data_IF_998544830894
#
_entry.id   IF_998544830894
#
_cell.length_a   1.000
_cell.length_b   1.000
_cell.length_c   1.000
_cell.angle_alpha   90.00
_cell.angle_beta   90.00
_cell.angle_gamma   90.00
#
_symmetry.space_group_name_H-M   'P 1'
#
loop_
_entity.id
_entity.type
_entity.pdbx_description
1 polymer ?
#
# COMPACT_ATOMS: atom_id res chain seq x y z
N UNK A 1 -31.82 -4.85 -31.93
CA UNK A 1 -31.65 -4.77 -31.05
C UNK A 1 -32.22 -4.72 -29.49
N UNK A 2 -31.65 -5.52 -28.41
CA UNK A 2 -32.68 -5.86 -27.36
C UNK A 2 -32.42 -5.11 -26.29
N UNK A 3 -33.16 -4.27 -25.78
CA UNK A 3 -33.32 -3.16 -24.76
C UNK A 3 -32.85 -4.38 -23.16
N UNK A 4 -33.06 -5.22 -23.29
CA UNK A 4 -32.49 -5.95 -22.26
C UNK A 4 -31.04 -6.45 -22.12
N UNK A 5 -29.72 -5.58 -21.56
CA UNK A 5 -28.62 -6.03 -21.32
C UNK A 5 -28.08 -8.18 -20.91
N UNK A 6 -28.07 -8.71 -22.14
CA UNK A 6 -28.08 -9.75 -21.97
C UNK A 6 -26.55 -10.00 -21.13
N UNK A 7 -25.89 -10.69 -19.89
CA UNK A 7 -25.15 -11.05 -19.55
C UNK A 7 -24.46 -12.30 -19.53
N UNK A 8 -24.04 -12.56 -20.56
CA UNK A 8 -23.79 -14.57 -20.79
C UNK A 8 -22.36 -14.26 -21.13
N UNK A 9 -21.77 -15.21 -20.91
CA UNK A 9 -20.35 -15.56 -21.60
C UNK A 9 -19.99 -15.94 -22.98
N UNK A 10 -21.59 -16.38 -22.76
CA UNK A 10 -21.62 -16.97 -25.23
C UNK A 10 -21.86 -15.53 -25.25
N UNK A 11 -22.50 -14.06 -25.06
CA UNK A 11 -22.91 -13.20 -25.26
C UNK A 11 -21.59 -12.35 -25.62
N UNK A 12 -20.49 -12.23 -24.44
CA UNK A 12 -19.20 -11.88 -24.18
C UNK A 12 -18.89 -11.83 -25.12
N UNK A 13 -18.46 -13.61 -25.49
CA UNK A 13 -17.15 -14.25 -26.12
C UNK A 13 -17.76 -13.61 -28.06
N UNK A 14 -18.83 -13.46 -27.97
CA UNK A 14 -19.22 -13.31 -29.53
C UNK A 14 -19.13 -11.46 -29.67
N UNK A 15 -18.96 -10.62 -28.23
CA UNK A 15 -18.59 -9.31 -28.50
C UNK A 15 -17.13 -9.35 -29.14
N UNK A 16 -16.21 -10.39 -28.23
CA UNK A 16 -14.65 -9.98 -28.23
C UNK A 16 -14.28 -10.85 -29.81
N UNK A 17 -15.10 -11.76 -30.08
CA UNK A 17 -15.09 -12.09 -31.85
C UNK A 17 -15.34 -10.81 -32.71
N UNK A 18 -16.53 -10.20 -32.70
CA UNK A 18 -16.62 -9.48 -33.57
C UNK A 18 -15.96 -8.16 -33.30
N UNK A 19 -14.94 -7.69 -32.02
CA UNK A 19 -14.47 -6.79 -31.85
C UNK A 19 -13.07 -6.91 -32.63
N UNK A 20 -12.57 -7.83 -32.33
CA UNK A 20 -11.17 -8.82 -33.31
C UNK A 20 -11.21 -8.47 -34.11
N UNK A 21 -11.95 -9.52 -35.30
CA UNK A 21 -12.84 -9.34 -36.46
C UNK A 21 -12.83 -7.95 -37.09
N UNK A 22 -13.44 -6.66 -36.33
CA UNK A 22 -13.70 -5.38 -36.93
C UNK A 22 -12.55 -4.41 -36.58
N UNK A 23 -11.36 -4.97 -35.75
CA UNK A 23 -10.49 -3.90 -35.43
C UNK A 23 -8.80 -4.90 -35.71
N UNK A 24 -9.21 -5.51 -36.46
CA UNK A 24 -7.69 -6.74 -36.72
C UNK A 24 -6.55 -6.30 -36.51
N UNK A 25 -6.65 -5.34 -38.09
CA UNK A 25 -5.20 -3.80 -38.16
C UNK A 25 -4.81 -3.57 -37.48
N UNK A 26 -5.88 -3.25 -36.25
CA UNK A 26 -5.51 -1.89 -35.04
C UNK A 26 -5.09 -2.94 -33.94
N UNK A 27 -5.29 -4.20 -33.65
CA UNK A 27 -4.78 -5.13 -32.80
C UNK A 27 -3.08 -5.08 -32.61
N UNK A 28 -3.13 -4.59 -31.62
CA UNK A 28 -1.49 -4.63 -30.84
C UNK A 28 -1.11 -6.14 -30.40
N UNK A 29 -0.01 -6.60 -30.97
CA UNK A 29 0.62 -8.14 -30.64
C UNK A 29 0.88 -8.33 -29.51
N UNK A 30 0.45 -9.46 -28.74
CA UNK A 30 1.41 -9.38 -27.18
C UNK A 30 2.31 -10.10 -27.34
N UNK A 31 3.46 -8.84 -26.21
CA UNK A 31 4.78 -9.15 -26.49
C UNK A 31 5.36 -9.88 -25.47
N UNK A 32 6.46 -10.02 -24.68
CA UNK A 32 7.21 -10.64 -23.78
C UNK A 32 7.04 -9.19 -22.63
N UNK A 33 7.01 -8.38 -22.83
CA UNK A 33 7.06 -6.81 -22.30
C UNK A 33 5.40 -6.86 -21.36
N UNK A 34 4.77 -7.06 -22.64
CA UNK A 34 3.15 -7.17 -22.10
C UNK A 34 2.96 -8.21 -20.77
N UNK A 35 3.45 -9.55 -21.06
CA UNK A 35 3.90 -10.73 -19.95
C UNK A 35 4.04 -9.99 -18.75
N UNK A 36 5.46 -9.60 -19.23
CA UNK A 36 6.08 -9.23 -17.77
C UNK A 36 4.84 -8.21 -16.78
N UNK A 37 4.74 -7.32 -17.70
CA UNK A 37 3.33 -6.27 -17.07
C UNK A 37 1.86 -7.14 -16.54
N UNK A 38 2.01 -8.06 -16.99
CA UNK A 38 0.78 -8.84 -16.43
C UNK A 38 0.80 -9.80 -15.35
N UNK A 39 2.27 -10.01 -14.90
CA UNK A 39 2.90 -10.66 -13.79
C UNK A 39 3.18 -10.06 -13.32
N UNK A 40 3.51 -8.83 -13.01
CA UNK A 40 3.45 -7.15 -12.07
C UNK A 40 2.18 -6.91 -11.43
N UNK A 41 1.18 -6.76 -13.16
CA UNK A 41 -0.24 -6.34 -12.29
C UNK A 41 -1.04 -7.34 -10.86
N UNK A 42 -0.22 -8.65 -11.37
CA UNK A 42 -0.93 -9.83 -10.55
C UNK A 42 -0.32 -9.46 -9.30
N UNK A 43 1.49 -9.67 -9.11
CA UNK A 43 1.72 -9.48 -7.87
C UNK A 43 1.20 -8.27 -7.46
N UNK A 44 0.80 -7.04 -7.79
CA UNK A 44 0.17 -6.46 -7.22
C UNK A 44 -1.59 -6.79 -6.73
N UNK A 45 -1.84 -7.18 -7.17
CA UNK A 45 -2.78 -7.86 -7.05
C UNK A 45 -2.77 -9.11 -5.38
N UNK A 46 -1.97 -9.75 -5.35
CA UNK A 46 -1.36 -10.08 -4.30
C UNK A 46 -0.83 -9.53 -3.20
N UNK A 47 -0.14 -8.56 -3.33
CA UNK A 47 0.48 -7.59 -2.11
C UNK A 47 -0.93 -6.64 -1.35
N UNK A 48 -1.66 -6.62 -2.17
CA UNK A 48 -2.94 -5.56 -2.04
C UNK A 48 -3.58 -7.04 -0.83
N UNK A 49 -3.56 -8.32 -1.36
CA UNK A 49 -4.52 -9.49 -0.83
C UNK A 49 -3.55 -9.42 0.66
N UNK A 50 -2.15 -10.01 0.56
CA UNK A 50 -1.61 -10.43 2.18
C UNK A 50 -1.32 -8.58 2.84
N UNK A 51 -1.46 -8.05 2.33
CA UNK A 51 -1.53 -6.57 2.98
C UNK A 51 -2.70 -6.57 4.23
N UNK A 52 -4.01 -6.66 3.22
CA UNK A 52 -4.96 -6.83 4.06
C UNK A 52 -5.13 -7.97 4.82
N UNK A 53 -4.18 -9.45 5.13
CA UNK A 53 -4.37 -10.05 5.72
C UNK A 53 -3.48 -9.76 7.09
N UNK A 54 -2.45 -9.24 6.97
CA UNK A 54 -1.59 -8.45 7.67
C UNK A 54 -2.09 -7.82 8.93
N UNK A 55 -3.06 -6.92 8.31
CA UNK A 55 -3.99 -5.62 9.13
C UNK A 55 -4.57 -6.85 9.52
N UNK A 56 -5.08 -7.61 9.20
CA UNK A 56 -6.24 -8.56 10.30
C UNK A 56 -5.74 -9.35 11.17
N UNK A 57 -4.15 -9.70 10.76
CA UNK A 57 -3.86 -10.86 11.77
C UNK A 57 -3.15 -10.10 12.70
N UNK A 58 -2.80 -8.54 12.61
CA UNK A 58 -2.32 -7.55 13.46
C UNK A 58 -3.34 -7.47 14.55
N UNK A 59 -4.40 -6.89 14.35
CA UNK A 59 -5.38 -6.23 15.10
C UNK A 59 -5.92 -7.21 15.79
N UNK A 60 -6.04 -9.18 14.80
CA UNK A 60 -6.15 -10.16 15.91
C UNK A 60 -5.09 -10.35 16.88
N UNK A 61 -3.98 -10.45 16.46
CA UNK A 61 -2.76 -10.52 17.86
C UNK A 61 -2.93 -9.35 19.01
N UNK A 62 -3.33 -7.52 18.70
CA UNK A 62 -3.99 -6.89 19.34
C UNK A 62 -4.76 -7.34 20.42
N UNK A 63 -6.11 -7.50 19.72
CA UNK A 63 -7.07 -8.26 20.28
C UNK A 63 -6.63 -9.10 21.38
N UNK A 64 -6.09 -10.26 21.55
CA UNK A 64 -5.83 -11.21 22.18
C UNK A 64 -4.81 -11.01 23.27
N UNK A 65 -3.72 -10.04 22.61
CA UNK A 65 -3.23 -9.39 24.24
C UNK A 65 -3.55 -8.29 24.49
N UNK A 66 -4.43 -7.60 24.50
CA UNK A 66 -5.40 -7.01 24.91
C UNK A 66 -6.10 -7.76 26.65
N UNK A 67 -6.61 -9.02 26.09
CA UNK A 67 -6.75 -10.02 27.18
C UNK A 67 -5.60 -10.23 28.43
N UNK A 68 -4.30 -10.29 27.94
CA UNK A 68 -3.38 -10.69 28.63
C UNK A 68 -1.89 -9.62 28.94
N UNK A 69 -1.62 -8.62 27.98
CA UNK A 69 -0.55 -7.56 28.37
C UNK A 69 -0.99 -6.74 27.34
N UNK A 70 -2.45 -5.81 28.01
CA UNK A 70 -2.48 -4.63 27.07
C UNK A 70 -2.06 -3.02 27.26
N UNK A 71 -2.14 -3.08 25.85
CA UNK A 71 -1.02 -2.04 25.37
C UNK A 71 0.73 -2.18 25.13
N UNK A 72 0.84 -3.47 25.02
CA UNK A 72 2.10 -3.98 24.83
C UNK A 72 2.81 -3.59 23.04
N UNK A 73 1.58 -3.54 22.31
CA UNK A 73 2.34 -3.11 20.76
C UNK A 73 2.20 -1.01 21.19
N UNK A 74 2.41 -0.60 21.90
CA UNK A 74 2.48 0.64 22.09
C UNK A 74 4.28 1.38 22.75
N UNK A 75 4.43 -0.01 22.58
CA UNK A 75 6.01 0.31 23.58
C UNK A 75 6.94 -0.01 22.59
N UNK A 76 7.15 0.13 21.04
CA UNK A 76 8.03 0.59 20.48
C UNK A 76 7.23 1.38 19.24
N UNK A 77 7.84 2.42 18.54
CA UNK A 77 7.59 2.59 17.77
C UNK A 77 8.76 2.26 16.84
N UNK A 78 9.21 1.70 16.87
CA UNK A 78 10.61 1.55 15.49
C UNK A 78 9.75 0.59 14.18
N UNK A 79 10.46 1.30 13.07
CA UNK A 79 9.67 0.33 11.77
C UNK A 79 9.95 -1.23 11.85
N UNK A 80 9.29 -1.94 10.84
CA UNK A 80 9.69 -2.99 10.60
C UNK A 80 10.63 -3.30 10.03
N UNK A 81 11.59 -4.52 9.73
CA UNK A 81 12.49 -5.22 9.41
C UNK A 81 12.64 -5.33 7.60
N UNK A 82 13.59 -5.01 7.30
CA UNK A 82 12.96 -5.83 6.14
C UNK A 82 13.00 -7.36 5.82
N UNK A 83 13.07 -8.31 6.51
CA UNK A 83 11.90 -9.22 6.37
C UNK A 83 10.62 -9.19 6.84
N UNK A 84 10.13 -7.91 7.09
CA UNK A 84 9.16 -7.71 8.03
C UNK A 84 8.82 -8.06 9.70
N UNK A 85 9.50 -8.35 9.92
CA UNK A 85 9.47 -8.49 11.69
C UNK A 85 9.68 -7.51 12.22
N UNK A 86 8.44 -7.19 13.56
CA UNK A 86 8.32 -6.20 14.40
C UNK A 86 8.96 -6.13 15.48
N UNK A 87 9.51 -5.23 16.27
CA UNK A 87 9.87 -5.10 17.80
C UNK A 87 9.06 -5.45 18.29
N UNK A 88 7.69 -4.85 18.77
CA UNK A 88 6.65 -5.19 18.86
C UNK A 88 6.29 -6.70 19.21
N UNK A 89 5.98 -7.65 18.33
CA UNK A 89 5.72 -8.87 18.15
C UNK A 89 6.67 -10.23 18.38
N UNK A 90 7.83 -9.22 18.64
CA UNK A 90 8.84 -9.91 19.09
C UNK A 90 9.05 -10.11 20.74
N UNK A 91 8.77 -8.96 21.34
CA UNK A 91 8.60 -8.10 22.66
C UNK A 91 7.32 -9.72 22.88
N UNK A 92 6.50 -9.00 22.18
CA UNK A 92 5.06 -9.89 22.64
C UNK A 92 5.10 -11.74 22.33
N UNK A 93 5.98 -12.10 22.12
CA UNK A 93 6.48 -13.61 21.46
C UNK A 93 6.92 -13.88 22.51
N UNK A 94 8.07 -12.81 23.33
CA UNK A 94 8.65 -13.68 24.73
C UNK A 94 7.85 -12.92 25.58
N UNK A 95 7.23 -12.14 25.96
CA UNK A 95 6.61 -11.53 27.12
C UNK A 95 5.20 -11.49 26.85
N UNK A 96 4.03 -12.65 26.64
CA UNK A 96 3.24 -12.63 25.80
C UNK A 96 2.11 -12.37 26.76
N UNK A 97 2.52 -12.33 28.44
CA UNK A 97 1.62 -12.07 29.59
C UNK A 97 1.74 -11.26 30.52
N UNK A 98 1.46 -10.24 30.75
CA UNK A 98 1.60 -9.39 31.77
C UNK A 98 3.00 -9.96 32.61
N UNK A 99 2.46 -10.98 33.24
CA UNK A 99 2.77 -11.98 34.75
C UNK A 99 4.35 -12.21 34.48
N UNK A 100 4.97 -12.42 33.11
CA UNK A 100 6.03 -12.69 32.35
C UNK A 100 7.19 -11.54 32.93
N UNK A 101 6.85 -10.31 32.79
CA UNK A 101 7.81 -9.06 33.27
C UNK A 101 7.12 -8.90 35.08
N UNK A 102 5.97 -8.52 35.50
CA UNK A 102 5.70 -8.34 36.76
C UNK A 102 5.72 -9.04 37.78
N UNK A 103 6.32 -10.43 37.26
CA UNK A 103 6.67 -11.58 38.33
C UNK A 103 7.92 -11.42 38.46
N UNK A 104 8.83 -10.52 37.82
CA UNK A 104 10.13 -10.03 38.54
C UNK A 104 10.25 -9.50 39.13
N UNK A 105 11.61 -9.08 39.86
CA UNK A 105 11.85 -7.93 40.22
C UNK A 105 12.63 -7.11 39.38
N UNK A 106 12.60 -5.73 39.12
CA UNK A 106 13.01 -4.71 38.24
C UNK A 106 14.30 -5.09 37.56
N UNK A 107 14.69 -5.14 38.62
CA UNK A 107 16.77 -5.67 38.20
C UNK A 107 16.26 -6.86 37.12
N UNK A 108 15.86 -8.40 37.73
CA UNK A 108 15.47 -9.25 37.32
C UNK A 108 15.01 -8.97 35.37
N UNK A 109 14.28 -8.58 35.44
CA UNK A 109 14.03 -7.86 34.47
C UNK A 109 14.69 -6.86 33.38
N UNK A 110 15.43 -6.13 34.00
CA UNK A 110 16.21 -5.37 33.27
C UNK A 110 17.17 -6.08 32.71
N UNK A 111 17.68 -6.94 33.37
CA UNK A 111 18.78 -8.25 32.91
C UNK A 111 18.27 -8.80 32.25
N UNK A 112 16.92 -9.27 31.88
CA UNK A 112 16.35 -10.40 30.78
C UNK A 112 16.32 -9.33 30.02
N UNK A 113 15.64 -8.39 29.65
CA UNK A 113 15.60 -7.57 28.54
C UNK A 113 16.71 -7.45 28.11
N UNK A 114 17.76 -7.04 28.92
CA UNK A 114 18.90 -6.59 28.16
C UNK A 114 19.42 -8.02 27.13
N UNK A 115 19.57 -9.19 27.86
CA UNK A 115 19.68 -10.73 27.12
C UNK A 115 18.88 -10.59 26.06
N UNK A 116 17.43 -10.22 25.89
CA UNK A 116 17.18 -10.30 25.37
C UNK A 116 17.13 -9.41 23.83
N UNK A 117 17.30 -7.91 23.79
CA UNK A 117 17.47 -6.96 23.30
C UNK A 117 18.58 -7.92 22.41
N UNK A 118 19.77 -8.28 23.33
CA UNK A 118 20.94 -8.79 22.49
C UNK A 118 20.83 -9.83 21.91
N UNK A 119 20.12 -10.63 21.93
CA UNK A 119 19.62 -11.81 21.17
C UNK A 119 19.18 -11.10 20.13
N UNK A 120 18.27 -10.65 19.91
CA UNK A 120 17.26 -10.07 18.74
C UNK A 120 17.61 -8.70 18.06
N UNK A 121 19.15 -8.72 18.15
CA UNK A 121 19.55 -7.24 18.01
C UNK A 121 19.11 -6.21 17.94
N UNK A 122 18.23 -5.79 18.66
CA UNK A 122 17.62 -4.62 19.34
C UNK A 122 18.57 -3.60 19.92
N UNK A 123 18.68 -2.44 20.25
CA UNK A 123 18.99 -1.34 20.66
C UNK A 123 18.36 -1.89 22.35
N UNK A 124 19.52 -1.98 23.28
CA UNK A 124 18.62 -1.72 24.62
C UNK A 124 18.63 -0.08 25.02
N UNK A 125 17.52 -0.51 26.14
CA UNK A 125 17.44 1.26 26.91
C UNK A 125 16.82 0.27 28.78
N UNK A 126 17.82 1.33 29.13
CA UNK A 126 17.72 0.95 30.85
C UNK A 126 16.25 1.80 30.82
N UNK A 127 15.87 3.02 30.60
CA UNK A 127 14.69 3.60 30.90
C UNK A 127 13.46 3.02 30.36
N UNK A 128 13.40 2.50 29.22
CA UNK A 128 12.75 1.42 28.49
C UNK A 128 12.14 0.24 29.57
N UNK A 129 13.15 -0.54 29.65
CA UNK A 129 12.96 -1.90 30.57
C UNK A 129 12.29 -0.80 32.04
N UNK A 130 12.28 -0.02 32.19
CA UNK A 130 11.67 0.68 33.53
C UNK A 130 10.43 1.11 33.49
N UNK A 131 10.08 1.94 32.09
CA UNK A 131 8.98 2.16 31.76
C UNK A 131 7.94 1.18 31.69
N UNK A 132 8.35 0.05 31.15
CA UNK A 132 7.70 -1.11 30.47
C UNK A 132 7.59 -1.48 31.92
N UNK A 133 8.49 -2.35 32.92
CA UNK A 133 8.13 -2.68 34.52
C UNK A 133 6.88 -2.06 35.02
N UNK A 134 6.89 -0.53 35.10
CA UNK A 134 5.91 0.28 35.50
C UNK A 134 4.48 0.20 35.32
N UNK A 135 4.76 0.07 34.18
CA UNK A 135 3.49 -0.36 33.49
C UNK A 135 2.68 -1.16 33.59
N UNK A 136 3.46 -2.56 33.76
CA UNK A 136 3.61 -3.76 33.75
C UNK A 136 2.50 -4.01 35.27
N UNK A 137 2.82 -3.39 35.97
CA UNK A 137 2.58 -3.68 37.58
C UNK A 137 1.12 -2.81 37.43
N UNK A 138 0.72 -2.16 36.93
CA UNK A 138 -0.65 -1.16 37.08
C UNK A 138 -1.41 -2.68 36.07
N UNK A 139 -1.07 -3.18 35.73
CA UNK A 139 -2.17 -4.40 34.30
C UNK A 139 -2.48 -4.92 35.43
N UNK A 140 -4.08 -5.60 34.97
CA UNK A 140 -4.76 -6.75 35.09
C UNK A 140 -5.18 -7.69 33.88
N UNK A 141 -4.63 -8.65 34.28
CA UNK A 141 -5.33 -9.78 32.92
C UNK A 141 -6.56 -10.04 32.86
N UNK A 142 -7.25 -10.16 32.02
CA UNK A 142 -8.08 -11.20 32.04
C UNK A 142 -8.29 -12.57 31.68
N UNK A 143 -7.08 -13.24 30.88
CA UNK A 143 -7.11 -14.38 30.89
C UNK A 143 -5.86 -15.18 31.80
N UNK A 144 -5.86 -16.07 32.04
CA UNK A 144 -4.99 -16.97 32.97
C UNK A 144 -3.44 -16.87 31.92
N UNK A 145 -2.31 -16.92 32.80
CA UNK A 145 -0.76 -17.26 32.54
C UNK A 145 -0.67 -18.80 32.34
N UNK A 146 -1.43 -19.58 31.17
CA UNK A 146 -1.46 -20.82 30.95
C UNK A 146 -0.90 -20.95 29.73
N UNK A 147 -0.32 -22.53 29.47
CA UNK A 147 -0.25 -23.18 28.03
C UNK A 147 -0.92 -22.85 26.83
N UNK A 148 -2.46 -23.12 27.36
CA UNK A 148 -3.47 -23.07 26.31
C UNK A 148 -3.21 -21.35 26.23
N UNK A 149 -3.79 -20.47 26.73
CA UNK A 149 -3.07 -19.04 26.69
C UNK A 149 -1.47 -18.40 25.54
N UNK A 150 -0.40 -18.86 25.81
CA UNK A 150 0.28 -19.03 25.57
C UNK A 150 0.65 -19.52 23.94
N UNK A 151 -0.18 -20.61 23.55
CA UNK A 151 -0.49 -21.24 22.47
C UNK A 151 -1.24 -20.36 21.50
N UNK A 152 -2.24 -19.55 22.04
CA UNK A 152 -3.20 -19.07 21.19
C UNK A 152 -2.24 -17.59 20.48
N UNK A 153 -1.51 -16.91 21.68
CA UNK A 153 -0.80 -15.99 21.19
C UNK A 153 0.44 -16.34 19.99
N UNK A 154 1.02 -17.59 20.47
CA UNK A 154 2.33 -17.54 19.38
C UNK A 154 1.79 -18.46 18.17
N UNK A 155 0.67 -18.91 18.09
CA UNK A 155 0.00 -19.23 16.75
C UNK A 155 -0.63 -17.86 16.01
N UNK A 156 -0.98 -16.84 16.94
CA UNK A 156 -1.67 -15.39 16.20
C UNK A 156 0.12 -14.69 15.63
N UNK A 157 0.97 -14.42 16.62
CA UNK A 157 2.24 -14.16 16.23
C UNK A 157 2.86 -14.88 14.90
N UNK A 158 2.90 -16.13 14.73
CA UNK A 158 3.51 -16.75 13.76
C UNK A 158 2.59 -16.18 12.06
N UNK A 159 1.18 -16.38 12.43
CA UNK A 159 0.55 -16.18 11.44
C UNK A 159 0.80 -14.66 10.61
N UNK A 160 0.98 -13.49 11.83
CA UNK A 160 1.39 -12.20 11.47
C UNK A 160 2.85 -12.01 11.02
N UNK A 161 3.72 -13.19 11.70
CA UNK A 161 4.97 -13.02 10.86
C UNK A 161 5.03 -13.69 9.73
N UNK A 162 4.18 -14.88 9.18
CA UNK A 162 4.31 -15.10 7.73
C UNK A 162 3.75 -14.08 7.07
N UNK A 163 2.63 -13.59 7.25
CA UNK A 163 2.11 -12.36 5.95
C UNK A 163 3.25 -11.09 6.45
N UNK A 164 3.90 -11.05 7.56
CA UNK A 164 4.29 -9.96 7.17
C UNK A 164 5.31 -10.19 6.44
N UNK A 165 6.43 -11.41 6.14
CA UNK A 165 7.61 -11.95 5.44
C UNK A 165 7.06 -11.91 3.87
N UNK A 166 6.09 -12.49 3.80
CA UNK A 166 5.24 -12.66 2.48
C UNK A 166 5.06 -11.39 1.48
N UNK A 167 4.61 -10.44 2.45
CA UNK A 167 4.58 -8.48 2.10
C UNK A 167 5.78 -8.21 1.80
N UNK A 168 7.18 -8.63 2.58
CA UNK A 168 8.20 -7.91 1.61
C UNK A 168 8.89 -8.66 0.54
N UNK A 169 8.73 -10.15 0.68
CA UNK A 169 8.86 -10.46 -0.45
C UNK A 169 8.15 -10.06 -1.56
N UNK A 170 6.92 -10.04 -1.69
CA UNK A 170 6.46 -9.63 -2.89
C UNK A 170 6.91 -7.81 -3.21
N UNK A 171 7.25 -7.10 -2.12
CA UNK A 171 7.51 -6.05 -2.39
C UNK A 171 8.75 -6.36 -2.99
N UNK A 172 9.86 -6.78 -2.75
CA UNK A 172 11.15 -7.06 -3.59
C UNK A 172 10.87 -7.25 -4.95
N UNK A 173 10.25 -8.37 -5.36
CA UNK A 173 9.73 -8.91 -5.65
C UNK A 173 8.94 -7.89 -7.10
N UNK A 174 8.20 -7.31 -6.87
CA UNK A 174 7.52 -6.42 -6.87
C UNK A 174 8.11 -5.03 -8.30
N UNK A 175 9.68 -4.70 -7.70
CA UNK A 175 10.51 -4.03 -7.25
C UNK A 175 11.54 -4.38 -8.62
N UNK A 176 11.86 -5.20 -8.57
CA UNK A 176 12.99 -6.04 -9.15
C UNK A 176 12.16 -6.43 -10.42
N UNK A 177 10.57 -6.94 -10.32
CA UNK A 177 10.48 -6.67 -12.09
C UNK A 177 10.00 -5.83 -12.99
N UNK A 178 9.45 -4.37 -11.73
CA UNK A 178 9.56 -3.49 -12.23
C UNK A 178 10.44 -2.69 -12.77
N UNK A 179 11.84 -2.96 -12.48
CA UNK A 179 13.48 -2.52 -12.85
C UNK A 179 13.28 -3.12 -14.22
N UNK A 180 12.71 -4.15 -14.72
CA UNK A 180 13.30 -4.28 -15.70
C UNK A 180 12.06 -3.42 -16.93
N UNK A 181 11.70 -2.53 -16.96
CA UNK A 181 10.95 -1.28 -18.03
C UNK A 181 11.72 -0.43 -18.06
N UNK A 182 11.43 -0.03 -19.30
CA UNK A 182 12.31 1.31 -19.74
C UNK A 182 11.86 2.39 -19.16
N UNK A 183 10.15 2.58 -18.05
CA UNK A 183 10.51 3.87 -17.75
C UNK A 183 10.75 3.90 -16.05
N UNK A 184 11.20 2.53 -15.53
CA UNK A 184 11.03 2.75 -14.20
C UNK A 184 12.14 3.45 -13.59
N UNK A 185 13.62 4.45 -14.51
CA UNK A 185 14.44 5.09 -13.72
C UNK A 185 13.36 6.38 -14.01
N UNK A 186 12.69 6.89 -14.32
CA UNK A 186 11.80 8.42 -14.50
C UNK A 186 10.85 8.05 -13.66
N UNK A 187 10.58 6.99 -13.19
CA UNK A 187 8.82 6.73 -12.31
C UNK A 187 9.53 6.97 -10.71
N UNK A 188 10.82 6.57 -10.49
CA UNK A 188 11.36 6.81 -9.44
C UNK A 188 11.92 7.84 -9.19
N UNK A 189 12.08 8.76 -9.86
CA UNK A 189 12.49 9.88 -9.96
C UNK A 189 11.57 10.57 -9.29
N UNK A 190 10.32 10.44 -8.97
CA UNK A 190 8.88 11.26 -9.08
C UNK A 190 9.01 11.30 -7.33
N UNK A 191 8.48 12.48 -7.28
CA UNK A 191 8.43 13.00 -5.29
C UNK A 191 6.95 12.18 -4.97
N UNK A 192 7.26 11.86 -3.87
CA UNK A 192 6.13 10.24 -3.52
C UNK A 192 6.40 8.82 -3.47
N UNK A 193 7.09 8.85 -4.67
CA UNK A 193 7.43 7.42 -5.00
C UNK A 193 8.53 6.78 -4.69
N UNK A 194 8.30 6.15 -3.90
CA UNK A 194 9.19 5.00 -3.90
C UNK A 194 9.36 3.14 -4.21
N UNK A 195 10.52 3.10 -3.70
CA UNK A 195 10.44 1.06 -4.13
C UNK A 195 9.10 0.26 -3.83
N UNK A 196 8.43 1.14 -3.26
CA UNK A 196 6.95 0.05 -3.26
C UNK A 196 5.96 0.61 -3.91
N UNK A 197 5.82 2.15 -4.16
CA UNK A 197 4.68 2.72 -4.50
C UNK A 197 4.88 2.82 -6.46
N UNK A 198 6.03 3.10 -6.66
CA UNK A 198 6.41 3.23 -7.93
C UNK A 198 6.53 2.10 -8.91
N UNK A 199 6.62 0.48 -8.80
CA UNK A 199 6.06 -0.68 -8.67
C UNK A 199 4.51 -0.97 -8.88
N UNK A 200 3.62 -0.43 -7.73
CA UNK A 200 2.43 -0.50 -8.07
C UNK A 200 1.76 0.70 -8.65
N UNK A 201 2.15 1.96 -8.89
CA UNK A 201 2.24 2.50 -10.05
C UNK A 201 2.15 1.85 -10.98
N UNK A 202 3.14 1.58 -12.11
CA UNK A 202 3.61 0.78 -13.19
C UNK A 202 2.80 -0.23 -13.29
N UNK A 203 2.50 -1.14 -12.24
CA UNK A 203 1.46 -2.55 -12.21
C UNK A 203 -0.24 -2.32 -12.39
N UNK A 204 -0.50 -0.88 -12.20
CA UNK A 204 -2.07 -0.18 -12.31
C UNK A 204 -1.88 0.12 -13.86
N UNK A 205 -1.22 1.22 -13.96
CA UNK A 205 -1.28 1.97 -15.24
C UNK A 205 -0.81 1.31 -16.64
N UNK A 206 0.30 0.38 -16.09
CA UNK A 206 0.44 -0.72 -17.55
C UNK A 206 1.58 0.17 -18.30
N UNK A 207 1.30 -0.24 -19.44
CA UNK A 207 2.22 0.89 -20.97
C UNK A 207 1.58 2.07 -20.83
N UNK A 208 2.03 3.21 -20.70
CA UNK A 208 1.74 4.75 -20.97
C UNK A 208 1.17 4.70 -22.35
N UNK A 209 1.62 4.07 -23.63
CA UNK A 209 1.55 4.63 -24.76
C UNK A 209 0.18 4.40 -25.34
N UNK A 210 -0.27 3.27 -24.64
CA UNK A 210 -1.76 3.21 -24.82
C UNK A 210 -2.86 4.19 -24.65
N UNK A 211 -2.25 4.90 -24.11
CA UNK A 211 -3.37 6.48 -23.57
C UNK A 211 -3.08 7.21 -24.80
N UNK A 212 -4.18 8.01 -25.53
CA UNK A 212 -4.01 8.68 -26.50
C UNK A 212 -3.50 10.35 -25.83
N UNK A 213 -3.96 10.54 -24.79
CA UNK A 213 -3.70 12.11 -24.37
C UNK A 213 -4.02 11.72 -22.49
N UNK A 214 -3.19 12.87 -22.11
CA UNK A 214 -3.47 12.75 -20.55
C UNK A 214 -4.39 13.04 -19.63
N UNK A 215 -5.94 13.13 -20.42
CA UNK A 215 -7.15 12.93 -20.03
C UNK A 215 -7.52 11.36 -20.26
N UNK A 216 -7.37 10.21 -20.84
CA UNK A 216 -7.73 9.18 -20.89
C UNK A 216 -6.73 8.54 -19.57
N UNK A 217 -5.75 8.84 -18.78
CA UNK A 217 -5.16 8.19 -17.54
C UNK A 217 -6.06 8.47 -17.07
N UNK A 218 -6.39 9.94 -16.51
CA UNK A 218 -6.93 10.22 -15.13
C UNK A 218 -8.42 9.79 -15.19
N UNK A 219 -8.90 9.74 -16.26
CA UNK A 219 -9.84 8.81 -16.80
C UNK A 219 -10.54 7.40 -16.45
N UNK A 220 -8.87 6.74 -16.83
CA UNK A 220 -8.31 5.42 -16.20
C UNK A 220 -8.46 5.26 -14.79
N UNK A 221 -7.66 5.91 -14.16
CA UNK A 221 -7.71 6.16 -12.79
C UNK A 221 -9.33 6.07 -12.02
N UNK A 222 -10.10 6.93 -12.76
CA UNK A 222 -11.52 7.55 -11.78
C UNK A 222 -11.66 8.39 -11.42
N UNK A 223 -10.31 9.28 -11.56
CA UNK A 223 -10.36 10.81 -10.95
C UNK A 223 -10.20 12.25 -11.48
N UNK A 224 -11.10 11.88 -12.66
CA UNK A 224 -11.27 12.73 -13.33
C UNK A 224 -12.75 13.39 -12.53
N UNK A 225 -13.44 14.60 -12.58
CA UNK A 225 -14.08 15.26 -12.47
C UNK A 225 -15.80 14.51 -13.28
N UNK A 226 -16.91 14.18 -12.37
CA UNK A 226 -17.86 13.71 -13.56
C UNK A 226 -18.11 15.01 -14.22
N UNK A 227 -18.93 14.88 -15.23
CA UNK A 227 -19.62 15.84 -15.95
C UNK A 227 -21.12 15.20 -16.14
N UNK A 228 -21.91 16.26 -15.30
CA UNK A 228 -23.54 16.14 -15.32
C UNK A 228 -23.84 17.64 -15.80
N UNK A 229 -24.23 17.24 -17.26
CA UNK A 229 -24.77 18.71 -17.86
C UNK A 229 -25.85 18.09 -18.22
N UNK A 230 -27.39 18.82 -18.43
CA UNK A 230 -28.46 18.77 -18.41
C UNK A 230 -28.89 20.10 -19.43
N UNK A 231 -29.21 20.03 -20.91
CA UNK A 231 -29.61 21.32 -21.45
C UNK A 231 -28.96 22.71 -21.09
N UNK A 232 -29.49 23.77 -20.60
CA UNK A 232 -28.52 25.22 -19.93
C UNK A 232 -27.89 24.75 -18.81
N UNK A 233 -28.53 23.55 -18.10
CA UNK A 233 -27.64 23.11 -16.81
C UNK A 233 -26.53 22.88 -16.84
N UNK A 234 -25.46 23.10 -15.99
CA UNK A 234 -24.45 22.59 -15.46
C UNK A 234 -23.91 22.59 -14.41
N UNK A 235 -23.87 21.65 -13.25
CA UNK A 235 -23.50 21.40 -12.20
C UNK A 235 -21.78 21.58 -11.96
N UNK A 236 -21.82 23.02 -10.97
CA UNK A 236 -20.39 23.34 -10.76
C UNK A 236 -19.86 22.63 -9.85
N UNK A 237 -20.19 21.55 -8.90
CA UNK A 237 -19.29 20.65 -8.07
C UNK A 237 -20.30 19.19 -8.45
N UNK A 238 -19.35 18.24 -8.87
CA UNK A 238 -19.64 17.12 -9.21
C UNK A 238 -18.60 15.83 -9.01
N UNK A 239 -18.77 15.03 -8.33
CA UNK A 239 -18.09 13.74 -7.32
C UNK A 239 -17.03 13.12 -8.45
N UNK A 240 -16.13 12.74 -8.25
CA UNK A 240 -15.66 11.47 -9.58
C UNK A 240 -15.63 10.87 -9.84
N UNK A 241 -15.99 10.16 -10.77
CA UNK A 241 -16.38 9.01 -11.71
C UNK A 241 -16.64 8.09 -10.78
N UNK A 242 -15.20 7.32 -10.55
CA UNK A 242 -14.89 6.60 -9.60
C UNK A 242 -14.72 4.84 -10.71
N UNK A 243 -14.98 5.38 -11.71
CA UNK A 243 -15.50 3.89 -12.68
C UNK A 243 -14.34 3.28 -13.15
N UNK A 244 -12.81 3.85 -12.83
CA UNK A 244 -11.69 3.44 -12.58
C UNK A 244 -10.75 2.30 -11.93
N UNK A 245 -9.84 1.97 -12.23
CA UNK A 245 -9.01 1.54 -11.12
C UNK A 245 -8.87 2.02 -9.89
N UNK A 246 -9.93 0.77 -8.56
CA UNK A 246 -9.91 1.47 -7.36
C UNK A 246 -8.12 1.54 -6.72
N UNK A 247 -7.44 0.36 -7.14
CA UNK A 247 -6.15 0.01 -7.07
C UNK A 247 -5.53 1.07 -7.16
N UNK A 248 -4.95 1.61 -8.52
CA UNK A 248 -4.86 2.71 -8.86
C UNK A 248 -5.19 3.79 -8.41
N UNK A 249 -6.40 4.14 -7.97
CA UNK A 249 -6.74 5.41 -6.85
C UNK A 249 -6.06 5.33 -5.72
N UNK A 250 -5.79 4.06 -4.97
CA UNK A 250 -5.26 3.94 -3.31
C UNK A 250 -3.95 4.25 -3.63
N UNK A 251 -2.98 3.96 -4.58
CA UNK A 251 -2.30 4.27 -4.67
C UNK A 251 -1.45 4.96 -4.63
N UNK A 252 -2.71 5.78 -6.01
CA UNK A 252 -2.61 7.61 -5.75
C UNK A 252 -2.95 8.20 -4.96
N UNK A 253 -3.35 7.86 -3.66
CA UNK A 253 -3.90 8.85 -2.08
C UNK A 253 -2.63 8.32 -1.27
N UNK A 254 -1.81 7.08 -1.46
CA UNK A 254 -0.47 6.96 -0.90
C UNK A 254 0.52 7.94 -1.42
N UNK A 255 0.76 7.78 -2.50
CA UNK A 255 1.74 9.05 -3.01
C UNK A 255 1.04 10.47 -2.33
N UNK A 256 -0.13 10.82 -2.54
CA UNK A 256 -0.11 12.54 -2.17
C UNK A 256 0.00 12.24 -0.65
N UNK A 257 0.14 11.34 0.06
CA UNK A 257 0.06 11.18 1.33
C UNK A 257 1.44 11.26 2.51
N UNK A 258 2.45 10.95 0.94
CA UNK A 258 4.01 11.08 1.34
C UNK A 258 4.31 12.06 0.71
N UNK A 259 4.02 12.93 -0.07
CA UNK A 259 4.13 14.41 -0.63
C UNK A 259 3.33 15.38 0.28
N UNK A 260 2.19 15.15 1.45
CA UNK A 260 2.09 15.71 2.10
C UNK A 260 3.04 15.77 3.73
N UNK A 261 3.26 14.54 3.88
CA UNK A 261 4.63 14.36 5.03
C UNK A 261 5.81 14.30 4.37
N UNK A 262 6.51 14.61 3.19
CA UNK A 262 7.87 15.22 2.87
C UNK A 262 8.11 16.69 2.40
N UNK A 263 6.60 16.81 2.44
CA UNK A 263 6.78 18.80 1.98
C UNK A 263 8.10 18.91 0.95
N UNK A 264 7.62 18.44 -0.32
CA UNK A 264 9.19 18.70 -1.39
C UNK A 264 8.43 20.06 -2.14
N UNK A 265 9.11 21.03 -1.65
CA UNK A 265 8.67 22.44 -1.80
C UNK A 265 9.15 22.74 -3.38
N UNK A 266 9.76 22.04 -4.04
CA UNK A 266 9.77 22.57 -5.23
C UNK A 266 8.93 21.32 -6.39
N UNK A 267 8.41 20.92 -5.49
CA UNK A 267 7.18 19.37 -6.68
C UNK A 267 6.17 20.50 -7.01
N UNK A 268 5.75 20.25 -8.14
CA UNK A 268 4.34 20.96 -8.32
C UNK A 268 3.42 20.25 -8.26
N UNK A 269 3.33 19.08 -8.02
CA UNK A 269 2.19 18.15 -7.05
C UNK A 269 2.11 18.67 -5.75
N UNK A 270 3.01 18.64 -5.06
CA UNK A 270 2.76 19.01 -3.62
C UNK A 270 2.24 20.72 -3.64
N UNK A 271 3.12 21.00 -4.36
CA UNK A 271 2.36 22.95 -4.18
C UNK A 271 1.13 23.21 -4.18
N UNK A 272 0.47 22.53 -5.67
CA UNK A 272 -0.91 22.53 -5.71
C UNK A 272 -1.72 22.03 -4.64
N UNK A 273 -1.08 20.92 -4.18
CA UNK A 273 -1.64 20.30 -3.11
C UNK A 273 -2.25 21.38 -1.46
N UNK A 274 -0.87 21.60 -1.82
CA UNK A 274 -0.76 22.58 -0.34
C UNK A 274 -1.56 23.86 -0.59
N UNK A 275 -1.43 24.47 -2.15
CA UNK A 275 -2.56 25.90 -2.61
C UNK A 275 -4.03 25.28 -1.73
N UNK A 276 -4.10 24.12 -1.97
CA UNK A 276 -5.71 23.67 -2.19
C UNK A 276 -5.89 23.63 -0.89
N UNK A 277 -5.03 22.72 -0.02
CA UNK A 277 -5.49 22.75 1.30
C UNK A 277 -5.44 24.14 1.90
N UNK A 278 -4.87 25.30 2.15
CA UNK A 278 -4.61 26.87 2.19
C UNK A 278 -6.14 27.03 1.69
N UNK A 279 -6.80 26.86 0.74
CA UNK A 279 -8.00 27.27 0.35
C UNK A 279 -9.00 26.73 1.47
N UNK A 280 -8.68 25.83 2.28
CA UNK A 280 -10.06 25.15 3.26
C UNK A 280 -10.55 24.18 2.49
N UNK A 281 -9.52 23.61 0.97
CA UNK A 281 -10.98 22.13 0.55
C UNK A 281 -10.96 21.41 1.35
N UNK A 282 -12.31 20.22 1.23
CA UNK A 282 -12.28 19.18 1.65
C UNK A 282 -10.92 18.45 1.73
N UNK A 283 -10.19 17.45 2.74
CA UNK A 283 -9.45 16.63 2.72
C UNK A 283 -9.31 15.62 0.91
N UNK A 284 -10.57 15.27 0.90
CA UNK A 284 -10.78 14.15 -0.50
C UNK A 284 -10.58 14.90 -1.72
N UNK A 285 -11.27 16.49 -1.47
CA UNK A 285 -11.29 17.23 -2.56
C UNK A 285 -9.77 17.50 -3.17
N UNK A 286 -9.07 18.21 -2.35
CA UNK A 286 -7.54 18.36 -2.55
C UNK A 286 -6.89 17.24 -3.06
N UNK A 287 -6.85 15.76 -1.72
CA UNK A 287 -6.21 14.83 -2.89
C UNK A 287 -6.78 14.14 -3.84
N UNK A 288 -7.94 14.53 -4.52
CA UNK A 288 -8.34 13.70 -5.92
C UNK A 288 -8.26 14.59 -7.10
N UNK A 289 -7.46 16.28 -6.39
CA UNK A 289 -7.51 16.77 -7.91
C UNK A 289 -5.67 16.55 -7.75
N UNK A 290 -4.63 16.65 -6.51
CA UNK A 290 -3.70 16.60 -6.86
C UNK A 290 -3.25 14.78 -7.27
N UNK A 291 -4.06 13.95 -7.28
CA UNK A 291 -3.94 12.51 -7.69
C UNK A 291 -3.78 13.09 -9.30
N UNK A 292 -5.04 13.69 -9.74
CA UNK A 292 -5.02 14.39 -11.25
C UNK A 292 -3.89 14.91 -11.83
N UNK A 293 -3.62 15.72 -11.36
CA UNK A 293 -2.28 16.77 -11.53
C UNK A 293 -1.24 15.57 -11.38
N UNK A 294 -0.81 14.61 -10.62
CA UNK A 294 0.34 13.99 -10.40
C UNK A 294 -0.08 13.06 -11.96
N UNK A 295 -1.52 12.43 -11.82
CA UNK A 295 -1.01 11.59 -13.19
C UNK A 295 -1.05 12.35 -14.39
N UNK A 296 -0.95 13.94 -14.80
CA UNK A 296 -1.15 14.23 -15.74
C UNK A 296 0.07 14.51 -15.93
N UNK A 297 1.32 14.72 -15.56
CA UNK A 297 3.01 14.74 -14.97
C UNK A 297 3.33 13.63 -15.44
N UNK A 298 3.02 12.22 -14.72
CA UNK A 298 3.19 11.24 -14.80
C UNK A 298 3.27 10.46 -16.45
N UNK A 299 2.49 11.07 -17.08
CA UNK A 299 2.05 11.05 -18.21
C UNK A 299 2.89 11.14 -19.25
N UNK A 300 3.17 12.55 -19.04
CA UNK A 300 3.78 13.67 -19.72
C UNK A 300 5.24 13.50 -19.60
N UNK A 301 6.00 12.79 -18.60
CA UNK A 301 7.34 12.80 -18.13
C UNK A 301 7.51 11.25 -18.60
N UNK A 302 7.00 10.30 -18.39
CA UNK A 302 6.98 8.60 -18.96
C UNK A 302 6.96 8.84 -20.30
N UNK A 303 6.19 9.51 -21.06
CA UNK A 303 6.05 9.62 -22.67
C UNK A 303 7.70 10.22 -23.23
N UNK A 304 7.85 11.32 -22.73
CA UNK A 304 9.02 12.08 -22.79
C UNK A 304 9.89 11.07 -23.22
N UNK A 305 10.28 11.02 -21.76
CA UNK A 305 11.39 9.86 -21.87
C UNK A 305 11.23 8.58 -22.58
N UNK A 306 10.04 8.11 -22.77
CA UNK A 306 10.13 6.51 -23.45
C UNK A 306 10.48 7.24 -25.25
N UNK A 307 9.80 8.53 -25.54
CA UNK A 307 10.13 9.03 -26.89
C UNK A 307 12.15 9.39 -27.14
N UNK A 308 12.20 9.34 -25.99
CA UNK A 308 14.07 9.76 -25.97
C UNK A 308 15.03 8.86 -25.57
N UNK A 309 14.61 7.42 -25.75
CA UNK A 309 15.12 6.04 -25.53
C UNK A 309 15.53 6.16 -26.87
N UNK A 310 16.74 5.62 -27.35
CA UNK A 310 16.89 5.01 -28.69
C UNK A 310 16.09 3.84 -29.07
N UNK A 311 15.37 3.53 -30.27
CA UNK A 311 14.73 2.73 -31.12
C UNK A 311 15.18 1.57 -30.93
N UNK A 312 14.59 0.62 -30.47
CA UNK A 312 15.59 -0.92 -30.77
C UNK A 312 15.06 -1.27 -31.97
N UNK A 313 16.07 -1.72 -32.62
CA UNK A 313 15.90 -2.10 -34.19
C UNK A 313 15.15 -3.26 -33.65
#
# INVERSE_FOLDING_TARGET
>A
DSLRKVKSDKADAVKIARYALDKWQNLKQYSLMDELRNQLKTMNRQFGFYMKQKTAMKNNLIGILDQTYPGVNTYFDSPARSDGSQKWVDFASTYWHVDCVRKMSLSAFTDHYQKWCKRKKYNFSKSKAEEIYGKAKELVPVLPKDEITKRIIRQAVDQLNSASSTVEELRTLMNDTASKFPEYPIVMEMNGVGPSLGPQLMAEIGDVTRFTHKGAITAFAGVDPGVNESGTYSQKSVPTSKRGSADLRKTLFLVMDVLIKTMPQDDPVYQFLNKKRAQGKPYYVYMTAGANKFLRIYYGRVKEYLSSLPQSE
#
